data_IF_580595115175
#
_entry.id   IF_580595115175
#
_cell.length_a   1.000
_cell.length_b   1.000
_cell.length_c   1.000
_cell.angle_alpha   90.00
_cell.angle_beta   90.00
_cell.angle_gamma   90.00
#
_symmetry.space_group_name_H-M   'P 1'
#
loop_
_entity.id
_entity.type
_entity.pdbx_description
1 polymer ?
#
# COMPACT_ATOMS: atom_id res chain seq x y z
N UNK A 1 -18.98 -18.43 -7.87
CA UNK A 1 -17.54 -18.21 -7.67
C UNK A 1 -17.48 -16.84 -8.25
N UNK A 2 -17.61 -16.09 -7.19
CA UNK A 2 -17.06 -14.39 -7.30
C UNK A 2 -15.64 -14.03 -7.54
N UNK A 3 -15.33 -13.72 -8.42
CA UNK A 3 -13.91 -13.00 -8.82
C UNK A 3 -13.85 -12.46 -7.52
N UNK A 4 -14.45 -11.60 -6.38
CA UNK A 4 -13.29 -11.30 -5.30
C UNK A 4 -13.03 -12.47 -4.23
N UNK A 5 -13.07 -13.61 -4.38
CA UNK A 5 -11.97 -14.79 -3.85
C UNK A 5 -10.90 -15.01 -4.09
N UNK A 6 -10.28 -14.05 -4.81
CA UNK A 6 -8.79 -14.49 -5.15
C UNK A 6 -7.84 -13.37 -5.09
N UNK A 7 -8.10 -12.58 -4.46
CA UNK A 7 -7.14 -11.22 -4.60
C UNK A 7 -7.14 -11.05 -2.57
N UNK A 8 -6.07 -11.15 -2.58
CA UNK A 8 -5.65 -10.60 -0.59
C UNK A 8 -6.36 -9.30 -0.25
N UNK A 9 -6.70 -8.86 0.92
CA UNK A 9 -7.45 -7.53 1.54
C UNK A 9 -6.18 -6.51 1.25
N UNK A 10 -6.80 -5.24 0.73
CA UNK A 10 -5.60 -4.10 0.05
C UNK A 10 -5.46 -3.83 1.98
N UNK A 11 -5.88 -4.37 2.70
CA UNK A 11 -4.62 -3.64 4.04
C UNK A 11 -4.17 -4.57 4.39
N UNK A 12 -3.85 -6.23 3.80
CA UNK A 12 -3.13 -7.44 3.16
C UNK A 12 -1.90 -7.18 2.89
N UNK A 13 -2.26 -6.35 1.74
CA UNK A 13 -1.01 -5.68 0.59
C UNK A 13 -0.72 -4.84 1.08
N UNK A 14 -0.86 -3.58 1.91
CA UNK A 14 -0.71 -2.21 2.29
C UNK A 14 0.40 -2.55 3.47
N UNK A 15 0.23 -3.51 4.29
CA UNK A 15 1.03 -3.30 5.00
C UNK A 15 2.05 -4.41 4.85
N UNK A 16 2.09 -5.20 4.14
CA UNK A 16 3.63 -6.09 3.40
C UNK A 16 4.20 -5.22 2.56
N UNK A 17 3.45 -3.86 1.98
CA UNK A 17 4.97 -3.25 1.44
C UNK A 17 4.92 -2.10 2.46
N UNK A 18 4.72 -1.67 3.51
CA UNK A 18 4.71 -0.75 4.38
C UNK A 18 6.34 -1.74 5.46
N UNK A 19 5.79 -3.30 5.39
CA UNK A 19 7.07 -3.75 5.95
C UNK A 19 8.30 -3.87 4.85
N UNK A 20 7.82 -3.12 4.01
CA UNK A 20 9.19 -3.24 2.90
C UNK A 20 9.94 -2.11 2.83
N UNK A 21 9.15 -1.25 3.28
CA UNK A 21 9.78 0.07 3.47
C UNK A 21 10.47 0.50 4.58
N UNK A 22 10.20 -0.67 5.69
CA UNK A 22 11.04 -0.20 6.65
C UNK A 22 11.79 -1.24 6.85
N UNK A 23 12.11 -2.42 6.04
CA UNK A 23 13.34 -3.09 5.86
C UNK A 23 14.42 -2.67 5.08
N UNK A 24 13.68 -1.89 3.83
CA UNK A 24 14.72 -1.07 3.01
C UNK A 24 15.19 -0.16 4.01
N UNK A 25 14.56 0.42 5.09
CA UNK A 25 15.43 1.74 5.49
C UNK A 25 16.31 1.33 6.69
N UNK A 26 15.78 0.13 7.70
CA UNK A 26 16.70 -0.28 8.50
C UNK A 26 17.83 -0.94 8.28
N UNK A 27 17.63 -1.96 6.80
CA UNK A 27 18.28 -2.93 6.18
C UNK A 27 20.12 -2.66 5.54
N UNK A 28 20.20 -1.29 5.36
CA UNK A 28 21.57 -0.68 4.77
C UNK A 28 22.31 0.61 5.27
N UNK A 29 23.75 0.07 5.77
CA UNK A 29 24.96 0.28 6.24
C UNK A 29 25.01 0.98 5.04
N UNK A 30 24.18 0.58 3.40
CA UNK A 30 24.98 1.25 2.36
C UNK A 30 24.28 1.87 1.24
N UNK A 31 23.33 1.97 1.73
CA UNK A 31 21.98 3.12 0.86
C UNK A 31 22.95 4.29 0.71
N UNK A 32 23.25 4.89 -0.80
CA UNK A 32 23.76 6.37 -0.90
C UNK A 32 22.72 6.92 -0.24
N UNK A 33 22.82 8.43 0.11
CA UNK A 33 21.96 9.04 0.94
C UNK A 33 20.72 9.55 -0.13
N UNK A 34 20.43 10.14 -0.93
CA UNK A 34 19.60 10.20 -2.60
C UNK A 34 18.60 8.73 -2.40
N UNK A 35 19.10 7.45 -2.43
CA UNK A 35 17.90 6.79 -2.12
C UNK A 35 17.55 6.48 -0.78
N UNK A 36 18.35 6.43 0.52
CA UNK A 36 17.60 6.95 1.53
C UNK A 36 16.47 7.66 1.39
N UNK A 37 16.71 9.12 1.47
CA UNK A 37 16.08 10.24 0.85
C UNK A 37 14.69 9.80 -0.10
N UNK A 38 14.83 8.75 -1.20
CA UNK A 38 14.03 8.65 -2.01
C UNK A 38 12.79 7.46 -1.53
N UNK A 39 13.20 6.67 -0.78
CA UNK A 39 12.44 5.58 -0.06
C UNK A 39 11.29 5.90 0.87
N UNK A 40 12.36 7.21 1.90
CA UNK A 40 11.60 7.55 2.92
C UNK A 40 10.56 8.77 2.28
N UNK A 41 10.77 9.29 1.09
CA UNK A 41 9.77 10.03 0.52
C UNK A 41 8.12 9.09 0.31
N UNK A 42 8.99 8.14 -0.70
CA UNK A 42 7.68 7.20 -1.21
C UNK A 42 6.96 6.55 -0.08
N UNK A 43 7.67 5.99 1.09
CA UNK A 43 7.01 5.58 2.36
C UNK A 43 6.19 6.86 3.02
N UNK A 44 6.31 8.14 2.87
CA UNK A 44 5.52 9.30 3.69
C UNK A 44 4.63 9.07 2.61
N UNK A 45 4.56 9.56 1.58
CA UNK A 45 3.45 9.50 0.53
C UNK A 45 2.71 8.38 0.11
N UNK A 46 3.11 7.09 0.84
CA UNK A 46 2.45 6.03 0.63
C UNK A 46 1.45 5.76 2.17
N UNK A 47 2.02 6.44 3.36
CA UNK A 47 1.52 6.50 4.62
C UNK A 47 0.17 7.52 4.53
N UNK A 48 0.29 8.94 3.78
CA UNK A 48 -0.27 9.53 3.57
C UNK A 48 -1.79 8.98 3.12
N UNK A 49 -1.46 8.29 1.83
CA UNK A 49 -2.71 8.14 1.21
C UNK A 49 -3.07 6.39 1.88
N UNK A 50 -2.66 5.69 2.31
CA UNK A 50 -3.38 4.70 3.34
C UNK A 50 -4.31 5.22 4.64
N UNK A 51 -3.97 6.25 4.93
CA UNK A 51 -4.38 7.23 6.13
C UNK A 51 -5.94 7.71 5.35
N UNK A 52 -5.84 8.64 4.06
CA UNK A 52 -6.71 9.24 3.28
C UNK A 52 -7.74 8.10 3.36
N UNK A 53 -7.57 7.36 2.56
CA UNK A 53 -8.56 6.30 2.16
C UNK A 53 -9.05 5.39 3.27
N UNK A 54 -8.40 5.15 4.69
CA UNK A 54 -8.99 4.76 5.29
C UNK A 54 -8.30 3.49 5.67
N UNK A 55 -7.56 2.60 4.63
CA UNK A 55 -6.57 1.16 4.06
C UNK A 55 -6.76 0.46 5.31
N UNK A 56 -6.56 0.99 6.80
CA UNK A 56 -6.19 -0.06 8.10
C UNK A 56 -7.46 0.54 9.21
N UNK A 57 -8.56 1.13 8.71
CA UNK A 57 -9.36 1.77 9.32
C UNK A 57 -9.82 0.41 9.89
N UNK A 58 -10.80 0.42 11.38
CA UNK A 58 -11.32 -0.93 11.91
C UNK A 58 -13.21 -1.10 10.87
N UNK A 59 -13.48 -1.95 11.26
CA UNK A 59 -14.71 -2.60 10.71
C UNK A 59 -15.48 -1.85 9.29
N UNK A 60 -16.50 -1.58 8.62
CA UNK A 60 -16.97 -0.91 7.89
C UNK A 60 -16.16 0.46 7.42
N UNK A 61 -15.67 0.59 8.28
CA UNK A 61 -14.49 2.17 7.59
C UNK A 61 -13.32 1.40 6.55
N UNK A 62 -12.85 0.48 7.19
CA UNK A 62 -12.25 -0.36 5.96
C UNK A 62 -12.35 -0.24 5.13
N UNK A 63 -10.79 -0.40 3.81
CA UNK A 63 -11.24 0.02 2.76
C UNK A 63 -11.96 -1.37 1.95
N UNK A 64 -11.09 -2.41 2.56
CA UNK A 64 -11.76 -4.11 2.18
C UNK A 64 -12.99 -4.16 2.33
N UNK A 65 -13.53 -3.34 3.57
CA UNK A 65 -15.54 -3.79 3.36
C UNK A 65 -15.79 -2.90 2.68
N UNK A 66 -15.51 -1.32 2.30
CA UNK A 66 -15.94 -0.57 1.30
C UNK A 66 -15.71 -1.18 -0.45
N UNK A 67 -14.77 -1.62 -0.90
CA UNK A 67 -14.39 -2.30 -2.22
C UNK A 67 -15.26 -3.59 -1.84
N UNK A 68 -16.01 -4.26 -1.19
CA UNK A 68 -15.99 -5.42 -1.24
C UNK A 68 -17.10 -5.53 -2.33
N UNK A 69 -17.98 -4.21 -2.58
CA UNK A 69 -19.11 -4.77 -3.68
C UNK A 69 -19.00 -3.68 -4.90
N UNK A 70 -17.74 -3.52 -5.37
CA UNK A 70 -16.78 -3.22 -6.28
C UNK A 70 -15.48 -3.48 -6.35
N UNK A 71 -15.50 -4.81 -6.84
CA UNK A 71 -14.38 -5.67 -7.57
C UNK A 71 -13.20 -4.44 -8.40
N UNK A 72 -14.20 -4.03 -8.91
CA UNK A 72 -13.52 -3.38 -10.54
C UNK A 72 -12.40 -2.08 -9.46
N UNK A 73 -13.10 -1.14 -8.22
CA UNK A 73 -12.24 -0.02 -7.77
C UNK A 73 -10.97 -0.74 -7.08
N UNK A 74 -11.43 -2.10 -6.40
CA UNK A 74 -10.34 -2.95 -5.81
C UNK A 74 -8.99 -3.05 -6.83
N UNK A 75 -9.70 -3.24 -7.86
CA UNK A 75 -8.39 -3.65 -9.45
C UNK A 75 -7.39 -2.14 -9.52
N UNK A 76 -8.74 -1.00 -9.85
CA UNK A 76 -8.13 0.24 -9.70
C UNK A 76 -6.97 0.72 -8.56
N UNK A 77 -7.41 0.74 -7.41
CA UNK A 77 -6.74 0.81 -6.20
C UNK A 77 -5.26 -0.21 -6.48
N UNK A 78 -5.19 -1.24 -6.43
CA UNK A 78 -3.89 -2.22 -6.45
C UNK A 78 -3.52 -1.59 -7.63
N UNK A 79 -3.72 -1.41 -8.71
CA UNK A 79 -2.80 -1.28 -9.61
C UNK A 79 -2.10 0.38 -9.17
N UNK A 80 -3.05 1.44 -8.67
CA UNK A 80 -2.28 2.41 -8.49
C UNK A 80 -1.49 2.41 -7.51
N UNK A 81 -1.88 1.75 -6.19
CA UNK A 81 -0.65 1.24 -4.77
C UNK A 81 0.70 0.51 -5.46
N UNK A 82 0.47 -0.13 -6.29
CA UNK A 82 1.75 -1.03 -7.21
C UNK A 82 1.81 -0.23 -8.10
N UNK A 83 2.11 1.02 -8.64
CA UNK A 83 2.17 1.56 -9.84
C UNK A 83 3.11 3.13 -9.01
N UNK A 84 2.26 3.55 -7.77
CA UNK A 84 3.20 4.71 -7.32
C UNK A 84 4.23 4.49 -6.44
N UNK A 85 4.43 2.63 -6.24
CA UNK A 85 5.63 2.20 -5.77
C UNK A 85 7.11 2.65 -7.09
N UNK A 86 6.53 2.61 -8.41
CA UNK A 86 7.53 2.59 -9.22
C UNK A 86 7.74 3.62 -10.41
N UNK A 87 7.36 4.90 -9.91
CA UNK A 87 7.58 5.97 -10.49
C UNK A 87 8.47 6.80 -9.54
N UNK A 88 9.62 6.57 -9.16
CA UNK A 88 10.65 7.95 -8.83
C UNK A 88 12.20 7.28 -9.16
#
# INVERSE_FOLDING_TARGET
MSLTERLAPISTLARQCLISFERCLRGTSTLDSQRYSTIEDQMARFSIWTSNVAVFAGGKACMDHRVREAPEILRLIIVFVVRNVHLS
#
